data_IF_027019582556
#
_entry.id   IF_027019582556
#
_cell.length_a   1.000
_cell.length_b   1.000
_cell.length_c   1.000
_cell.angle_alpha   90.00
_cell.angle_beta   90.00
_cell.angle_gamma   90.00
#
_symmetry.space_group_name_H-M   'P 1'
#
loop_
_entity.id
_entity.type
_entity.pdbx_description
1 polymer ?
#
# COMPACT_ATOMS: atom_id res chain seq x y z
N UNK A 1 -6.08 21.47 -17.59
CA UNK A 1 -5.05 21.09 -16.60
C UNK A 1 -4.42 22.00 -15.76
N UNK A 2 -4.49 21.62 -14.70
CA UNK A 2 -3.24 21.89 -14.02
C UNK A 2 -1.77 21.25 -14.25
N UNK A 3 -0.71 21.87 -14.51
CA UNK A 3 0.48 21.01 -14.46
C UNK A 3 1.55 21.65 -12.78
N UNK A 4 1.34 20.53 -12.74
CA UNK A 4 2.75 21.00 -11.39
C UNK A 4 3.21 19.00 -11.36
N UNK A 5 4.73 19.90 -10.77
CA UNK A 5 5.83 18.97 -10.57
C UNK A 5 5.44 18.26 -9.51
N UNK A 6 5.46 16.78 -9.20
CA UNK A 6 5.92 15.55 -8.01
C UNK A 6 7.06 15.38 -8.15
N UNK A 7 7.33 15.44 -6.71
CA UNK A 7 9.00 14.72 -5.82
C UNK A 7 8.50 13.70 -5.23
N UNK A 8 8.80 12.54 -6.33
CA UNK A 8 8.98 11.67 -5.26
C UNK A 8 9.99 10.92 -4.57
N UNK A 9 9.95 10.44 -3.35
CA UNK A 9 11.18 9.98 -2.75
C UNK A 9 11.39 8.68 -2.55
N UNK A 10 12.34 7.65 -2.00
CA UNK A 10 12.88 6.91 -2.88
C UNK A 10 12.01 5.27 -2.04
N UNK A 11 11.14 4.89 -2.70
CA UNK A 11 10.27 3.76 -2.37
C UNK A 11 11.52 3.19 -1.36
N UNK A 12 10.26 2.09 -0.24
CA UNK A 12 10.74 1.78 0.66
C UNK A 12 9.49 0.77 1.26
N UNK A 13 10.20 -0.70 1.88
CA UNK A 13 9.49 -1.57 2.11
C UNK A 13 8.85 -1.15 3.73
N UNK A 14 7.73 -1.48 4.31
CA UNK A 14 7.62 -0.91 5.75
C UNK A 14 7.67 -2.23 5.97
N UNK A 15 8.65 -3.33 6.92
CA UNK A 15 8.44 -4.68 7.78
C UNK A 15 7.34 -4.37 8.75
N UNK A 16 6.59 -5.43 9.37
CA UNK A 16 6.13 -5.45 10.37
C UNK A 16 6.67 -4.71 11.44
N UNK A 17 6.08 -4.28 12.24
CA UNK A 17 6.55 -3.65 13.89
C UNK A 17 7.52 -4.51 14.76
N UNK A 18 6.87 -5.82 14.47
CA UNK A 18 7.44 -6.74 15.54
C UNK A 18 7.55 -7.96 14.54
N UNK A 19 8.14 -8.77 14.33
CA UNK A 19 8.72 -9.98 13.66
C UNK A 19 7.57 -11.36 13.49
N UNK A 20 7.23 -10.93 12.31
CA UNK A 20 6.16 -12.10 11.96
C UNK A 20 6.52 -13.27 12.70
N UNK A 21 5.63 -14.49 12.57
CA UNK A 21 5.61 -15.69 11.91
C UNK A 21 6.78 -16.16 10.80
N UNK A 22 7.62 -17.14 11.42
CA UNK A 22 8.15 -17.71 10.37
C UNK A 22 7.82 -17.51 8.93
N UNK A 23 8.64 -17.61 7.83
CA UNK A 23 8.89 -17.49 6.33
C UNK A 23 7.87 -18.53 6.38
N UNK A 24 6.60 -18.72 5.48
CA UNK A 24 5.58 -19.62 5.32
C UNK A 24 5.14 -19.11 3.82
N UNK A 25 4.44 -20.05 3.16
CA UNK A 25 3.71 -20.34 1.70
C UNK A 25 2.72 -20.88 2.59
N UNK A 26 1.45 -19.69 2.27
CA UNK A 26 0.22 -20.26 2.80
C UNK A 26 -0.17 -20.67 1.67
N UNK A 27 -1.68 -21.68 1.99
CA UNK A 27 -2.09 -22.44 1.00
C UNK A 27 -2.84 -21.90 0.00
N UNK A 28 -3.18 -22.72 -1.61
CA UNK A 28 -3.62 -22.21 -2.27
C UNK A 28 -5.07 -20.85 -1.77
N UNK A 29 -4.89 -19.71 -2.75
CA UNK A 29 -6.11 -19.31 -2.49
C UNK A 29 -7.55 -19.91 -2.88
N UNK A 30 -8.43 -19.10 -2.44
CA UNK A 30 -9.59 -20.16 -2.25
C UNK A 30 -10.17 -19.89 -4.50
N UNK A 31 -10.83 -20.63 -4.80
CA UNK A 31 -11.46 -20.47 -6.19
C UNK A 31 -11.86 -18.95 -6.30
N UNK A 32 -12.65 -18.60 -5.29
CA UNK A 32 -13.36 -16.84 -5.24
C UNK A 32 -12.03 -15.96 -5.41
N UNK A 33 -10.88 -16.26 -4.98
CA UNK A 33 -9.79 -15.06 -4.81
C UNK A 33 -8.97 -15.31 -6.04
N UNK A 34 -8.52 -16.58 -6.11
CA UNK A 34 -8.09 -16.97 -7.67
C UNK A 34 -8.96 -16.89 -8.70
N UNK A 35 -9.69 -16.41 -9.30
CA UNK A 35 -10.48 -16.06 -10.57
C UNK A 35 -9.44 -15.10 -11.28
N UNK A 36 -9.42 -15.41 -12.75
CA UNK A 36 -8.64 -14.06 -13.38
C UNK A 36 -9.19 -12.55 -13.38
N UNK A 37 -10.05 -12.69 -13.24
CA UNK A 37 -11.15 -11.37 -13.81
C UNK A 37 -10.51 -10.20 -12.66
N UNK A 38 -10.12 -10.63 -11.28
CA UNK A 38 -9.83 -10.46 -9.82
C UNK A 38 -8.05 -10.13 -10.37
N UNK A 39 -7.87 -10.74 -10.92
CA UNK A 39 -5.29 -10.51 -10.81
C UNK A 39 -5.39 -9.24 -11.62
N UNK A 40 -5.79 -8.08 -10.49
CA UNK A 40 -5.61 -6.67 -11.25
C UNK A 40 -5.19 -5.70 -10.19
N UNK A 41 -4.53 -4.56 -9.61
CA UNK A 41 -4.39 -3.90 -8.59
C UNK A 41 -5.47 -2.96 -8.60
N UNK A 42 -6.49 -3.10 -7.42
CA UNK A 42 -7.56 -1.84 -7.83
C UNK A 42 -7.31 -0.48 -6.87
N UNK A 43 -7.28 0.31 -7.81
CA UNK A 43 -6.30 1.72 -7.24
C UNK A 43 -7.13 2.41 -6.47
N UNK A 44 -6.83 2.95 -5.43
CA UNK A 44 -7.93 3.64 -4.33
C UNK A 44 -7.13 5.16 -3.75
N UNK A 45 -8.07 6.47 -3.78
CA UNK A 45 -7.45 7.44 -3.69
C UNK A 45 -8.06 7.88 -2.28
N UNK A 46 -7.66 8.02 -0.95
CA UNK A 46 -8.15 8.73 0.22
C UNK A 46 -7.69 10.01 0.01
N UNK A 47 -8.29 11.16 0.13
CA UNK A 47 -8.09 12.53 0.66
C UNK A 47 -8.35 13.14 2.19
N UNK A 48 -7.20 13.68 2.66
CA UNK A 48 -7.80 14.24 3.73
C UNK A 48 -7.20 15.54 4.05
N UNK A 49 -7.98 16.28 4.32
CA UNK A 49 -7.82 17.86 4.67
C UNK A 49 -7.15 17.88 5.59
N UNK A 50 -6.23 19.45 5.93
CA UNK A 50 -5.68 19.44 7.14
C UNK A 50 -6.61 19.82 8.41
N UNK A 51 -5.93 19.18 9.21
CA UNK A 51 -6.28 19.31 11.14
C UNK A 51 -5.74 19.52 11.54
N UNK A 52 -5.70 20.64 12.05
CA UNK A 52 -4.57 21.88 12.84
C UNK A 52 -4.29 21.29 14.41
N UNK A 53 -4.97 20.24 14.97
CA UNK A 53 -4.29 19.42 16.09
C UNK A 53 -2.83 18.45 15.35
N UNK A 54 -2.96 18.13 14.56
CA UNK A 54 -2.06 17.12 13.48
C UNK A 54 -0.89 17.97 12.86
N UNK A 55 -0.76 19.38 13.58
CA UNK A 55 -0.13 20.01 12.86
C UNK A 55 1.79 19.66 12.67
N UNK A 56 1.85 19.24 14.17
CA UNK A 56 3.19 18.97 14.50
C UNK A 56 3.62 17.76 13.91
N UNK A 57 3.17 16.45 13.36
CA UNK A 57 2.86 15.44 13.25
C UNK A 57 3.14 14.97 11.44
N UNK A 58 4.24 14.79 11.50
CA UNK A 58 4.57 14.18 9.57
C UNK A 58 3.34 12.69 9.04
N UNK A 59 2.54 13.43 8.35
CA UNK A 59 1.85 12.16 8.23
C UNK A 59 2.19 10.91 7.58
N UNK A 60 3.45 11.23 6.81
CA UNK A 60 4.03 9.91 6.20
C UNK A 60 4.30 9.28 7.42
N UNK A 61 5.66 9.78 7.99
CA UNK A 61 5.52 9.02 9.37
C UNK A 61 4.64 8.05 10.19
N UNK A 62 3.27 9.06 10.29
CA UNK A 62 2.57 8.44 11.12
C UNK A 62 1.41 7.12 10.50
N UNK A 63 1.81 7.26 9.10
CA UNK A 63 0.56 6.35 8.37
C UNK A 63 2.03 5.12 8.03
N UNK A 64 3.24 5.15 8.04
CA UNK A 64 4.29 4.25 8.06
C UNK A 64 3.93 3.39 9.32
N UNK A 65 4.05 4.28 10.75
CA UNK A 65 4.01 3.44 11.38
C UNK A 65 2.86 2.34 11.82
N UNK A 66 1.87 3.19 11.49
CA UNK A 66 0.32 2.77 11.38
C UNK A 66 0.28 1.07 10.58
N UNK A 67 1.00 1.53 9.24
CA UNK A 67 0.70 0.43 8.39
C UNK A 67 1.75 -0.95 8.85
N UNK A 68 3.17 -0.74 9.50
CA UNK A 68 3.81 -1.70 10.30
C UNK A 68 3.53 -2.11 11.58
N UNK A 69 2.51 -1.47 12.14
CA UNK A 69 1.93 -2.39 13.00
C UNK A 69 0.46 -3.00 12.88
N UNK A 70 -0.18 -2.38 11.78
CA UNK A 70 -1.19 -3.29 10.90
C UNK A 70 -0.52 -4.83 10.60
N UNK A 71 0.53 -5.10 9.99
CA UNK A 71 0.85 -5.42 9.22
C UNK A 71 1.21 -6.91 10.27
N UNK A 72 1.24 -7.21 11.22
CA UNK A 72 1.12 -8.02 12.31
C UNK A 72 0.27 -9.21 12.88
N UNK A 73 -1.05 -8.26 11.98
CA UNK A 73 -2.32 -8.78 12.30
C UNK A 73 -2.62 -9.38 11.00
N UNK A 74 -2.19 -8.72 9.78
CA UNK A 74 -2.17 -8.99 8.30
C UNK A 74 -1.39 -9.36 7.72
N UNK A 75 -0.59 -10.43 8.15
CA UNK A 75 0.46 -10.97 7.85
C UNK A 75 0.63 -11.57 6.26
N UNK A 76 -0.35 -12.07 5.14
CA UNK A 76 -0.44 -11.96 4.19
C UNK A 76 -0.03 -10.97 3.47
N UNK A 77 -0.21 -9.79 3.93
CA UNK A 77 0.43 -8.36 3.12
C UNK A 77 1.33 -7.81 3.28
N UNK A 78 2.36 -8.73 3.69
CA UNK A 78 3.58 -7.98 3.98
C UNK A 78 4.60 -9.30 2.67
N UNK A 79 4.04 -10.16 2.39
CA UNK A 79 4.45 -11.48 1.59
C UNK A 79 4.32 -10.91 -0.11
N UNK A 80 4.59 -11.89 -0.90
CA UNK A 80 4.53 -12.09 -2.56
C UNK A 80 3.31 -12.87 -3.08
N UNK A 81 2.70 -12.92 -4.07
CA UNK A 81 2.06 -13.45 -4.77
C UNK A 81 2.76 -14.32 -5.57
N UNK A 82 2.54 -15.52 -5.74
CA UNK A 82 3.04 -16.60 -6.48
C UNK A 82 2.25 -17.24 -7.28
N UNK A 83 2.50 -17.39 -8.87
CA UNK A 83 1.95 -18.66 -9.43
C UNK A 83 2.17 -19.61 -9.40
N UNK A 84 1.98 -21.00 -9.35
CA UNK A 84 2.13 -22.22 -9.59
C UNK A 84 1.97 -22.64 -10.59
N UNK A 85 2.36 -23.95 -11.26
CA UNK A 85 2.23 -24.10 -12.87
C UNK A 85 0.62 -24.51 -13.12
N UNK A 86 -0.34 -25.00 -12.58
CA UNK A 86 -1.86 -24.88 -12.98
C UNK A 86 -2.46 -23.72 -12.52
N UNK A 87 -1.59 -22.38 -12.70
CA UNK A 87 -1.87 -21.30 -12.53
C UNK A 87 -2.46 -20.74 -10.99
N UNK A 88 -2.28 -21.64 -10.39
CA UNK A 88 -2.77 -21.60 -8.88
C UNK A 88 -2.18 -20.59 -7.93
N UNK A 89 -2.91 -19.15 -7.52
CA UNK A 89 -2.31 -18.42 -6.73
C UNK A 89 -1.74 -19.03 -5.59
N UNK A 90 -0.90 -18.49 -4.38
CA UNK A 90 -0.86 -18.61 -3.51
C UNK A 90 0.46 -17.33 -2.78
N UNK A 91 0.31 -17.29 -1.60
CA UNK A 91 0.70 -15.65 -0.53
C UNK A 91 2.44 -16.61 -0.26
N UNK A 92 3.40 -15.97 -0.50
CA UNK A 92 4.57 -16.51 0.07
C UNK A 92 5.03 -15.15 1.34
N UNK A 93 4.78 -15.76 2.63
CA UNK A 93 4.86 -14.17 3.67
C UNK A 93 6.30 -14.22 4.05
N UNK A 94 7.17 -13.88 3.20
CA UNK A 94 8.57 -13.47 3.28
C UNK A 94 9.02 -12.11 4.05
N UNK A 95 8.06 -11.66 4.62
CA UNK A 95 8.25 -10.67 5.79
C UNK A 95 9.15 -9.07 4.94
N UNK A 96 8.97 -9.61 3.73
CA UNK A 96 9.86 -7.83 3.12
C UNK A 96 9.04 -6.73 3.25
N UNK A 97 8.06 -7.04 3.67
CA UNK A 97 6.58 -5.95 3.99
C UNK A 97 6.56 -5.37 2.48
N UNK A 98 5.31 -3.94 2.83
CA UNK A 98 4.72 -4.12 2.15
C UNK A 98 5.10 -2.40 1.58
N UNK A 99 5.20 -1.90 0.19
CA UNK A 99 5.91 -0.63 -0.57
C UNK A 99 5.30 0.74 -0.14
N UNK A 100 5.88 1.79 0.16
CA UNK A 100 5.30 3.07 0.82
C UNK A 100 6.43 3.78 -0.14
N UNK A 101 5.46 4.69 -0.71
CA UNK A 101 6.43 5.96 -1.62
C UNK A 101 5.50 7.20 -1.23
N UNK A 102 6.70 8.29 -0.60
CA UNK A 102 6.30 9.27 -0.26
C UNK A 102 6.39 10.30 -1.55
N UNK A 103 5.90 11.35 -1.57
CA UNK A 103 5.45 12.22 -2.43
C UNK A 103 5.23 13.56 -1.97
N UNK A 104 5.83 14.49 -2.77
CA UNK A 104 5.31 16.23 -2.44
C UNK A 104 5.04 16.59 -3.89
N UNK A 105 4.60 17.89 -3.35
CA UNK A 105 3.52 18.81 -4.47
C UNK A 105 3.74 19.96 -4.06
N UNK A 106 4.23 21.29 -4.58
CA UNK A 106 3.75 22.51 -4.26
C UNK A 106 2.66 23.10 -4.53
N UNK A 107 1.71 22.95 -4.52
CA UNK A 107 0.07 23.08 -4.71
C UNK A 107 -0.87 22.76 -4.05
N UNK A 108 -1.41 23.57 -3.16
CA UNK A 108 -2.92 22.87 -2.64
C UNK A 108 -4.16 22.02 -3.34
N UNK A 109 -4.25 21.05 -2.34
CA UNK A 109 -5.99 21.01 -2.63
C UNK A 109 -7.06 21.43 -3.84
N UNK A 110 -7.40 22.56 -3.28
CA UNK A 110 -7.86 23.48 -3.91
C UNK A 110 -7.45 23.55 -5.20
N UNK A 111 -6.31 23.76 -5.48
CA UNK A 111 -6.16 23.79 -7.12
C UNK A 111 -5.85 23.08 -8.06
N UNK A 112 -6.25 21.59 -7.22
CA UNK A 112 -6.30 20.51 -8.32
C UNK A 112 -7.42 20.48 -8.29
N UNK A 113 -8.18 20.83 -7.83
CA UNK A 113 -10.21 20.66 -8.10
C UNK A 113 -10.91 19.32 -7.79
N UNK A 114 -12.16 19.29 -8.32
CA UNK A 114 -12.69 18.21 -7.53
C UNK A 114 -12.70 17.03 -8.81
N UNK A 115 -11.55 16.71 -9.59
CA UNK A 115 -11.41 15.59 -10.66
C UNK A 115 -10.12 14.62 -10.55
N UNK A 116 -10.23 14.41 -8.67
CA UNK A 116 -9.25 12.95 -8.25
C UNK A 116 -10.22 12.21 -8.78
N UNK A 117 -9.19 11.33 -9.85
CA UNK A 117 -9.53 10.01 -10.03
C UNK A 117 -7.95 8.94 -9.91
N UNK A 118 -8.27 8.10 -9.18
CA UNK A 118 -7.06 6.82 -9.10
C UNK A 118 -6.38 6.88 -10.75
N UNK A 119 -5.39 6.56 -10.72
CA UNK A 119 -4.55 6.35 -12.14
C UNK A 119 -5.33 5.00 -12.61
N UNK A 120 -5.40 5.37 -14.26
CA UNK A 120 -6.35 3.56 -14.57
C UNK A 120 -4.95 2.99 -15.08
#
# INVERSE_FOLDING_TARGET
>A
SLMFAVRRCQPELVAPAIPSTPHELKPPLSDIDDQEGLRFLVPMIQIYRNEPSMAEKDPAKVIRQALAKTLVFYHPFEGRLREEPDRKLMVDCTGDGALFIEAHVDITLDQIGDALQPPL
#
